data_IF_861602549763
#
_entry.id   IF_861602549763
#
_cell.length_a   1.000
_cell.length_b   1.000
_cell.length_c   1.000
_cell.angle_alpha   90.00
_cell.angle_beta   90.00
_cell.angle_gamma   90.00
#
_symmetry.space_group_name_H-M   'P 1'
#
loop_
_entity.id
_entity.type
_entity.pdbx_description
1 polymer ?
#
# COMPACT_ATOMS: atom_id res chain seq x y z
N UNK A 1 -8.05 -7.80 18.06
CA UNK A 1 -9.33 -7.74 16.82
C UNK A 1 -8.72 -7.89 15.68
N UNK A 2 -9.06 -8.42 14.81
CA UNK A 2 -8.84 -9.60 13.85
C UNK A 2 -7.37 -8.47 12.66
N UNK A 3 -6.59 -9.04 12.25
CA UNK A 3 -5.70 -9.15 11.93
C UNK A 3 -6.54 -8.65 10.41
N UNK A 4 -6.49 -7.89 9.69
CA UNK A 4 -7.27 -7.48 8.27
C UNK A 4 -6.42 -7.98 7.66
N UNK A 5 -6.77 -8.90 6.50
CA UNK A 5 -6.10 -9.89 6.07
C UNK A 5 -6.51 -9.01 4.61
N UNK A 6 -6.22 -7.88 4.47
CA UNK A 6 -6.44 -7.34 3.05
C UNK A 6 -5.97 -8.22 1.72
N UNK A 7 -4.96 -8.88 1.71
CA UNK A 7 -4.73 -9.88 0.70
C UNK A 7 -5.87 -10.87 0.45
N UNK A 8 -6.80 -11.06 0.75
CA UNK A 8 -8.01 -12.10 1.05
C UNK A 8 -9.04 -11.22 -0.34
N UNK A 9 -8.83 -9.91 -0.49
CA UNK A 9 -9.59 -9.06 -0.76
C UNK A 9 -9.38 -8.50 -2.27
N UNK A 10 -8.16 -8.14 -2.22
CA UNK A 10 -7.53 -7.19 -3.10
C UNK A 10 -7.67 -8.39 -4.85
N UNK A 11 -8.08 -9.50 -4.84
CA UNK A 11 -8.19 -9.88 -6.05
C UNK A 11 -9.06 -10.00 -6.52
N UNK A 12 -10.15 -9.86 -6.09
CA UNK A 12 -12.13 -9.71 -6.22
C UNK A 12 -11.19 -8.31 -7.03
N UNK A 13 -10.97 -7.51 -6.57
CA UNK A 13 -11.06 -6.04 -7.69
C UNK A 13 -10.78 -5.84 -8.93
N UNK A 14 -11.32 -4.94 -9.63
CA UNK A 14 -10.77 -4.60 -10.86
C UNK A 14 -9.86 -3.80 -11.12
N UNK A 15 -8.72 -4.22 -11.60
CA UNK A 15 -7.83 -3.08 -11.78
C UNK A 15 -7.52 -1.87 -12.10
N UNK A 16 -8.69 -0.90 -12.05
CA UNK A 16 -8.74 0.23 -12.12
C UNK A 16 -9.21 0.63 -10.39
N UNK A 17 -9.40 -0.60 -9.47
CA UNK A 17 -9.87 -0.31 -7.89
C UNK A 17 -8.53 -0.53 -7.87
N UNK A 18 -7.85 -1.38 -7.92
CA UNK A 18 -6.61 -1.70 -7.39
C UNK A 18 -5.36 -0.46 -8.08
N UNK A 19 -5.93 -0.18 -8.91
CA UNK A 19 -4.92 1.54 -9.27
C UNK A 19 -5.46 2.24 -8.15
N UNK A 20 -6.59 2.81 -8.06
CA UNK A 20 -6.83 3.52 -6.94
C UNK A 20 -6.25 3.43 -5.61
N UNK A 21 -6.22 2.36 -5.18
CA UNK A 21 -5.81 2.00 -4.15
C UNK A 21 -4.74 1.90 -3.84
N UNK A 22 -3.15 1.68 -4.78
CA UNK A 22 -2.30 1.72 -4.50
C UNK A 22 -2.04 3.26 -5.10
N UNK A 23 -2.52 4.09 -5.66
CA UNK A 23 -2.16 5.24 -5.58
C UNK A 23 -2.70 6.13 -3.78
N UNK A 24 -3.79 5.85 -3.63
CA UNK A 24 -3.97 6.31 -2.01
C UNK A 24 -3.05 5.76 -1.27
N UNK A 25 -2.94 4.68 -1.34
CA UNK A 25 -1.23 4.38 -0.61
C UNK A 25 -0.04 5.23 -0.43
N UNK A 26 0.29 5.32 -1.41
CA UNK A 26 1.30 5.89 -1.67
C UNK A 26 1.78 7.64 -1.97
N UNK A 27 0.23 7.87 -1.86
CA UNK A 27 0.17 9.57 -1.93
C UNK A 27 -0.46 10.18 -0.19
N UNK A 28 -1.53 9.54 0.02
CA UNK A 28 -1.92 10.12 1.40
C UNK A 28 -1.65 9.04 2.24
N UNK A 29 -1.23 7.61 2.47
CA UNK A 29 -1.07 6.84 3.28
C UNK A 29 0.36 7.23 3.80
N UNK A 30 1.02 6.94 3.50
CA UNK A 30 2.62 7.29 3.15
C UNK A 30 3.13 8.58 3.71
N UNK A 31 2.20 9.64 3.77
CA UNK A 31 2.31 11.18 5.04
C UNK A 31 1.98 10.86 6.26
N UNK A 32 1.28 9.61 6.55
CA UNK A 32 1.36 9.58 8.13
C UNK A 32 2.75 8.75 8.57
N UNK A 33 3.57 8.10 7.39
CA UNK A 33 5.17 8.27 7.41
C UNK A 33 6.28 9.28 7.40
N UNK A 34 5.33 10.49 7.35
CA UNK A 34 6.41 11.41 6.86
C UNK A 34 6.45 11.94 5.30
N UNK A 35 6.23 11.09 4.82
CA UNK A 35 6.56 10.72 3.32
C UNK A 35 5.44 12.33 2.50
N UNK A 36 5.89 13.00 1.51
CA UNK A 36 5.50 13.72 1.04
C UNK A 36 5.69 13.33 -0.52
N UNK A 37 4.88 12.53 -1.25
CA UNK A 37 5.30 11.82 -2.44
C UNK A 37 4.60 13.08 -3.60
N UNK A 38 5.62 13.03 -4.58
CA UNK A 38 3.72 14.00 -5.21
C UNK A 38 4.50 13.26 -7.03
N UNK A 39 3.54 12.31 -7.31
CA UNK A 39 3.69 11.73 -8.87
C UNK A 39 4.01 12.96 -10.02
N UNK A 40 4.87 12.18 -10.72
CA UNK A 40 5.14 13.01 -12.29
C UNK A 40 3.89 12.39 -13.09
N UNK A 41 2.85 13.34 -13.18
CA UNK A 41 1.48 12.38 -13.84
C UNK A 41 1.76 12.67 -15.35
N UNK A 42 2.95 13.32 -15.87
CA UNK A 42 3.14 13.37 -17.39
C UNK A 42 3.34 12.11 -18.03
N UNK A 43 4.31 11.29 -17.00
CA UNK A 43 4.66 10.10 -16.80
C UNK A 43 3.76 8.75 -16.87
N UNK A 44 2.71 9.22 -16.13
CA UNK A 44 1.29 8.44 -15.57
C UNK A 44 0.31 8.31 -16.59
N UNK A 45 0.12 9.76 -17.15
CA UNK A 45 -1.33 9.62 -18.23
C UNK A 45 -1.57 9.25 -19.13
N UNK A 46 -2.66 8.63 -18.92
CA UNK A 46 -3.15 7.46 -20.69
C UNK A 46 -2.58 6.15 -20.14
N UNK A 47 -1.62 5.73 -19.38
CA UNK A 47 -1.47 4.45 -19.19
C UNK A 47 -2.87 3.58 -18.30
N UNK A 48 -2.34 2.30 -19.20
CA UNK A 48 -3.48 1.29 -18.83
C UNK A 48 -2.80 1.18 -16.98
N UNK A 49 -4.24 0.58 -16.10
CA UNK A 49 -3.21 -0.26 -14.65
C UNK A 49 -2.25 -0.76 -14.71
N UNK A 50 -2.01 -1.29 -15.60
CA UNK A 50 -1.05 -2.37 -15.81
C UNK A 50 0.10 -1.81 -15.68
N UNK A 51 0.42 -1.08 -16.70
CA UNK A 51 1.69 0.19 -16.82
C UNK A 51 1.60 1.28 -15.66
N UNK A 52 0.71 1.53 -15.41
CA UNK A 52 0.68 2.91 -14.31
C UNK A 52 0.76 2.66 -13.02
N UNK A 53 0.49 1.37 -12.29
CA UNK A 53 1.08 1.40 -10.85
C UNK A 53 2.12 0.35 -10.93
N UNK A 54 2.92 -0.15 -11.57
CA UNK A 54 4.34 -0.49 -11.95
C UNK A 54 5.12 1.33 -11.98
N UNK A 55 4.96 2.20 -12.69
CA UNK A 55 5.37 3.26 -12.46
C UNK A 55 5.25 4.26 -12.03
N UNK A 56 4.36 3.99 -10.78
CA UNK A 56 3.57 5.04 -9.50
C UNK A 56 4.66 4.64 -8.51
N UNK A 57 4.85 3.13 -8.18
CA UNK A 57 6.01 2.73 -7.60
C UNK A 57 7.11 2.59 -7.56
N UNK A 58 7.70 2.34 -9.22
CA UNK A 58 9.12 3.19 -8.97
C UNK A 58 9.55 4.40 -9.30
N UNK A 59 8.51 5.62 -8.81
CA UNK A 59 8.68 6.59 -8.87
C UNK A 59 8.49 6.80 -7.50
N UNK A 60 8.00 5.91 -6.40
CA UNK A 60 7.60 6.39 -5.02
C UNK A 60 9.21 5.70 -4.46
N UNK A 61 9.80 4.55 -4.85
CA UNK A 61 10.72 4.05 -4.39
C UNK A 61 11.78 4.92 -4.79
N UNK A 62 11.71 5.69 -5.44
CA UNK A 62 12.76 6.78 -5.87
C UNK A 62 12.55 8.24 -4.87
N UNK A 63 11.70 8.17 -4.45
CA UNK A 63 12.19 8.84 -2.97
C UNK A 63 12.59 8.41 -1.88
N UNK A 64 13.47 8.72 -1.57
CA UNK A 64 14.96 8.21 -0.63
C UNK A 64 14.64 8.58 1.33
N UNK A 65 13.78 7.30 1.56
CA UNK A 65 13.85 7.32 3.20
C UNK A 65 15.62 7.04 3.36
N UNK A 66 15.89 7.01 4.89
CA UNK A 66 16.67 6.42 5.44
C UNK A 66 16.90 5.45 4.33
N UNK A 67 17.98 4.58 3.65
CA UNK A 67 18.03 3.99 2.54
C UNK A 67 18.16 2.20 3.25
N UNK A 68 18.57 1.77 4.44
CA UNK A 68 18.47 1.44 5.22
C UNK A 68 17.37 0.71 5.93
N UNK A 69 16.39 1.86 6.60
CA UNK A 69 15.03 1.32 6.63
C UNK A 69 14.34 0.99 5.82
N UNK A 70 14.43 1.89 4.89
CA UNK A 70 13.45 1.12 3.43
C UNK A 70 13.57 0.23 2.78
N UNK A 71 15.11 0.13 2.58
CA UNK A 71 15.50 -1.62 2.62
C UNK A 71 14.91 -2.80 3.25
N UNK A 72 15.53 -2.49 4.73
CA UNK A 72 14.57 -3.76 5.36
C UNK A 72 13.39 -4.08 5.32
N UNK A 73 12.37 -2.47 5.02
CA UNK A 73 10.91 -2.79 5.19
C UNK A 73 10.63 -2.91 3.61
N UNK A 74 11.27 -3.27 2.90
CA UNK A 74 10.67 -3.17 1.62
C UNK A 74 11.09 -4.62 2.01
N UNK A 75 12.31 -5.50 2.07
CA UNK A 75 12.19 -6.85 1.79
C UNK A 75 11.41 -7.42 3.14
N UNK A 76 10.98 -6.87 4.66
CA UNK A 76 10.16 -7.73 5.25
C UNK A 76 8.69 -7.72 4.51
N UNK A 77 8.34 -6.86 3.96
CA UNK A 77 6.80 -6.30 2.99
C UNK A 77 6.57 -7.58 1.95
N UNK A 78 8.20 -7.40 0.94
CA UNK A 78 8.01 -8.58 0.18
C UNK A 78 8.05 -9.84 0.56
N UNK A 79 8.62 -10.57 1.38
CA UNK A 79 8.28 -11.85 2.27
C UNK A 79 7.05 -12.02 2.65
N UNK A 80 6.19 -10.84 3.02
CA UNK A 80 4.89 -11.07 3.65
C UNK A 80 3.77 -11.22 2.29
N UNK A 81 4.26 -10.33 1.45
CA UNK A 81 3.40 -10.29 -0.29
C UNK A 81 3.54 -11.67 -0.79
N UNK A 82 4.80 -12.55 -0.73
CA UNK A 82 5.13 -13.07 -1.47
C UNK A 82 4.46 -14.54 -0.97
N UNK A 83 4.03 -14.55 1.14
CA UNK A 83 3.30 -15.62 1.54
C UNK A 83 1.87 -16.10 0.99
N UNK A 84 1.23 -14.90 0.58
CA UNK A 84 -0.39 -14.49 0.25
C UNK A 84 -0.48 -15.33 -0.85
N UNK A 85 0.72 -15.46 -2.22
CA UNK A 85 0.37 -16.15 -3.17
C UNK A 85 -0.85 -15.76 -4.35
N UNK A 86 -0.53 -14.19 -4.31
CA UNK A 86 -1.10 -13.10 -4.86
C UNK A 86 -0.76 -13.03 -6.58
N UNK A 87 -1.33 -12.29 -8.01
CA UNK A 87 -0.44 -12.30 -9.34
C UNK A 87 -0.98 -11.10 -9.55
N UNK A 88 -1.14 -10.24 -10.57
CA UNK A 88 -1.08 -9.45 -11.25
C UNK A 88 -0.82 -8.11 -10.55
N UNK A 89 -1.97 -7.30 -10.68
CA UNK A 89 -1.91 -5.95 -9.91
C UNK A 89 -2.12 -6.64 -8.62
N UNK A 90 -3.17 -7.14 -7.99
CA UNK A 90 -3.23 -7.62 -6.30
C UNK A 90 -2.13 -8.06 -5.55
N UNK A 91 -1.14 -8.56 -6.61
CA UNK A 91 0.32 -8.89 -5.44
C UNK A 91 1.16 -7.49 -5.43
N UNK A 92 1.12 -6.40 -5.94
CA UNK A 92 1.60 -5.16 -6.48
C UNK A 92 1.16 -4.55 -5.57
N UNK A 93 0.04 -4.11 -5.60
CA UNK A 93 -1.40 -3.34 -4.49
C UNK A 93 -1.34 -3.67 -2.63
N UNK A 94 -0.46 -5.17 -2.60
CA UNK A 94 -0.58 -5.93 -1.44
C UNK A 94 0.70 -5.50 -0.69
N UNK A 95 1.83 -5.69 -1.62
CA UNK A 95 3.27 -5.17 -1.22
C UNK A 95 3.04 -3.60 -0.72
N UNK A 96 2.62 -2.94 -1.73
CA UNK A 96 2.71 -1.73 -1.40
C UNK A 96 2.05 -1.19 -0.02
N UNK A 97 0.91 -1.73 0.01
CA UNK A 97 -0.15 -1.67 1.40
C UNK A 97 0.94 -1.88 2.43
N UNK A 98 1.48 -3.91 2.43
CA UNK A 98 2.62 -3.76 3.43
C UNK A 98 3.91 -2.48 3.67
N UNK A 99 4.42 -2.18 2.74
CA UNK A 99 5.80 -1.51 2.76
C UNK A 99 4.98 -0.04 3.50
N UNK A 100 4.26 0.48 2.71
CA UNK A 100 3.86 1.45 3.05
C UNK A 100 3.74 1.97 5.02
N UNK A 101 2.53 0.85 5.31
CA UNK A 101 2.16 0.13 6.55
C UNK A 101 3.36 0.38 7.48
N UNK A 102 4.55 -0.58 6.92
CA UNK A 102 5.47 -0.62 7.94
C UNK A 102 6.56 0.64 7.55
N UNK A 103 6.59 1.25 7.06
CA UNK A 103 7.39 3.30 6.90
C UNK A 103 6.69 3.76 8.00
N UNK A 104 5.76 3.60 8.21
CA UNK A 104 5.02 4.44 9.30
C UNK A 104 5.62 4.11 10.22
N UNK A 105 6.22 5.15 11.22
CA UNK A 105 7.45 5.42 12.48
C UNK A 105 6.29 5.20 13.54
N UNK A 106 6.87 3.90 14.35
CA UNK A 106 6.26 3.64 15.53
C UNK A 106 6.36 4.77 16.27
N UNK A 107 5.81 5.62 16.74
CA UNK A 107 5.98 6.65 17.77
C UNK A 107 5.58 6.08 19.19
N UNK A 108 5.49 5.02 19.29
CA UNK A 108 5.42 4.08 19.94
C UNK A 108 6.73 4.05 20.90
N UNK A 109 6.68 4.40 22.35
CA UNK A 109 8.14 3.88 23.26
C UNK A 109 8.01 2.33 23.57
N UNK A 110 7.15 1.77 22.83
CA UNK A 110 7.25 0.59 23.48
C UNK A 110 6.03 -1.12 22.30
N UNK A 111 7.23 -1.92 21.90
CA UNK A 111 6.00 -2.81 20.72
C UNK A 111 4.81 -2.55 20.81
N UNK A 112 4.28 -1.90 22.20
CA UNK A 112 2.86 -2.23 22.17
C UNK A 112 1.60 -0.69 21.83
N UNK A 113 2.47 0.18 21.85
CA UNK A 113 2.23 1.22 20.93
C UNK A 113 2.26 1.05 19.17
N UNK A 114 3.55 0.74 18.98
CA UNK A 114 3.97 0.27 18.06
C UNK A 114 2.89 -0.48 17.19
N UNK A 115 3.09 -1.64 17.82
CA UNK A 115 1.39 -2.11 17.35
C UNK A 115 0.24 -1.71 16.78
N UNK A 116 0.00 -0.45 17.77
CA UNK A 116 -1.68 -0.05 17.95
C UNK A 116 -1.52 0.67 16.68
N UNK A 117 -0.20 1.18 16.28
CA UNK A 117 0.20 1.97 14.86
C UNK A 117 -0.18 1.51 13.99
N UNK A 118 0.24 0.37 13.55
CA UNK A 118 0.22 -0.70 12.49
C UNK A 118 -1.04 -1.25 12.62
N UNK A 119 -1.61 -1.12 13.57
CA UNK A 119 -3.13 -1.88 13.31
C UNK A 119 -4.06 -0.68 12.96
N UNK A 120 -4.21 0.91 13.55
CA UNK A 120 -4.95 1.29 13.25
C UNK A 120 -4.72 1.90 11.24
N UNK A 121 -3.17 2.01 11.10
CA UNK A 121 -2.91 1.92 9.75
C UNK A 121 -3.63 0.99 8.54
N UNK A 122 -3.70 -0.27 9.31
CA UNK A 122 -4.26 -1.35 8.49
C UNK A 122 -5.85 -1.26 8.48
N UNK A 123 -6.12 -0.94 9.39
CA UNK A 123 -7.93 -0.13 9.53
C UNK A 123 -8.31 0.63 8.48
N UNK A 124 -7.62 1.88 8.71
CA UNK A 124 -7.37 2.91 7.82
C UNK A 124 -7.28 2.13 5.86
N UNK A 125 -6.48 1.11 5.92
CA UNK A 125 -6.37 0.54 4.42
C UNK A 125 -7.76 -0.38 3.96
N UNK A 126 -8.14 -0.67 4.92
CA UNK A 126 -9.36 -1.46 5.05
C UNK A 126 -10.54 -0.99 4.57
N UNK A 127 -10.62 0.12 5.35
CA UNK A 127 -11.82 1.62 5.26
C UNK A 127 -11.47 1.63 3.70
N UNK A 128 -10.39 2.15 3.50
CA UNK A 128 -10.41 2.70 2.11
C UNK A 128 -10.17 2.08 0.85
N UNK A 129 -10.23 0.84 1.24
CA UNK A 129 -10.11 -0.69 0.39
C UNK A 129 -11.98 -0.86 0.18
N UNK A 130 -12.73 -0.94 1.31
CA UNK A 130 -14.08 -0.99 1.41
C UNK A 130 -14.70 0.59 0.29
N UNK A 131 -14.47 1.56 0.69
CA UNK A 131 -14.92 2.65 -0.14
C UNK A 131 -14.59 2.87 -1.34
N UNK A 132 -13.40 2.32 -1.87
CA UNK A 132 -13.20 2.17 -3.81
C UNK A 132 -13.78 1.11 -3.93
N UNK A 133 -14.47 -0.41 -3.46
CA UNK A 133 -15.16 -1.06 -3.64
C UNK A 133 -16.41 -1.22 -4.04
N UNK A 134 -16.89 -0.47 -2.99
CA UNK A 134 -18.01 0.00 -3.49
C UNK A 134 -18.24 1.12 -4.69
N UNK A 135 -17.38 1.98 -4.69
CA UNK A 135 -17.68 2.80 -5.89
C UNK A 135 -17.21 1.47 -7.81
N UNK A 136 -16.45 0.47 -7.47
CA UNK A 136 -16.85 -0.44 -8.86
C UNK A 136 -17.64 -1.61 -8.48
N UNK A 137 -18.91 -1.23 -7.29
CA UNK A 137 -19.90 -2.28 -7.60
C UNK A 137 -19.23 -3.50 -6.79
N UNK A 138 -18.35 -3.62 -5.96
CA UNK A 138 -17.54 -4.95 -5.32
C UNK A 138 -18.52 -5.30 -4.35
N UNK A 139 -18.42 -6.49 -3.95
CA UNK A 139 -19.37 -6.32 -2.29
C UNK A 139 -18.08 -7.54 -2.17
N UNK A 140 -17.51 -7.36 -0.53
CA UNK A 140 -16.66 -8.04 -0.25
C UNK A 140 -16.99 -9.50 0.92
#
# INVERSE_FOLDING_TARGET
MSDIALHRYLPRLPEAALQEFTEWCVVEQAKAAGFKFTPDTSKLNNLQPVDYVPKLVDQFMKVKPDPIKAGLVAAIAGKEADTHGLSGLAIVADFVSLYVKYLIPPDGKNPEEAQTILTKAGQEQCEKLIEIAKKYDVVF
#
